data_IF_106400494689
#
_entry.id   IF_106400494689
#
_cell.length_a   1.000
_cell.length_b   1.000
_cell.length_c   1.000
_cell.angle_alpha   90.00
_cell.angle_beta   90.00
_cell.angle_gamma   90.00
#
_symmetry.space_group_name_H-M   'P 1'
#
loop_
_entity.id
_entity.type
_entity.pdbx_description
1 polymer ?
#
# COMPACT_ATOMS: atom_id res chain seq x y z
N UNK A 1 4.05 21.82 45.77
CA UNK A 1 5.27 22.90 46.42
C UNK A 1 5.84 23.95 45.79
N UNK A 2 5.85 25.20 46.10
CA UNK A 2 6.80 26.86 45.38
C UNK A 2 6.52 26.65 44.30
N UNK A 3 5.68 27.80 44.05
CA UNK A 3 5.85 29.55 44.02
C UNK A 3 4.25 30.18 43.36
N UNK A 4 3.80 30.71 43.99
CA UNK A 4 3.49 31.79 44.92
C UNK A 4 4.26 32.96 44.66
N UNK A 5 4.64 33.73 43.94
CA UNK A 5 4.70 35.80 43.38
C UNK A 5 3.23 36.18 42.54
N UNK A 6 2.52 36.39 43.62
CA UNK A 6 2.79 37.98 44.42
C UNK A 6 3.08 39.12 43.12
N UNK A 7 1.97 39.84 42.54
CA UNK A 7 1.60 40.89 41.88
C UNK A 7 0.58 41.55 42.43
N UNK A 8 0.68 42.15 43.79
CA UNK A 8 -0.17 43.35 44.14
C UNK A 8 0.28 44.39 43.38
N UNK A 9 -0.59 44.76 42.73
CA UNK A 9 -1.45 46.33 42.08
C UNK A 9 -2.28 46.73 42.76
N UNK A 10 -2.23 47.53 43.38
CA UNK A 10 -3.03 48.55 44.13
C UNK A 10 -3.93 49.34 43.02
N UNK A 11 -5.07 49.69 43.15
CA UNK A 11 -6.08 50.05 42.81
C UNK A 11 -6.98 50.83 43.80
N UNK A 12 -6.15 51.95 44.20
CA UNK A 12 -7.31 53.10 45.12
C UNK A 12 -6.95 54.35 44.44
N UNK A 13 -8.11 54.91 44.28
CA UNK A 13 -9.00 56.21 43.67
C UNK A 13 -8.88 56.61 42.02
N UNK A 14 -10.26 56.49 41.38
CA UNK A 14 -10.81 57.25 41.17
C UNK A 14 -12.05 56.76 40.09
N UNK A 15 -13.37 56.73 41.00
CA UNK A 15 -14.64 57.35 40.46
C UNK A 15 -14.23 58.28 39.16
N UNK A 16 -14.47 58.41 37.83
CA UNK A 16 -14.43 59.82 37.19
C UNK A 16 -14.85 59.48 35.84
N UNK A 17 -15.20 59.53 34.76
CA UNK A 17 -15.54 59.49 33.91
C UNK A 17 -14.06 58.91 32.89
N UNK A 18 -14.55 57.76 31.90
CA UNK A 18 -14.53 57.60 30.30
C UNK A 18 -13.52 58.07 29.53
N UNK A 19 -12.36 57.52 29.32
CA UNK A 19 -11.60 57.27 28.93
C UNK A 19 -10.50 56.02 29.04
N UNK A 20 -10.92 54.76 28.76
CA UNK A 20 -9.85 53.85 29.32
C UNK A 20 -8.22 54.19 28.28
N UNK A 21 -7.49 54.49 28.84
CA UNK A 21 -6.04 54.81 27.91
C UNK A 21 -5.76 53.65 27.28
N UNK A 22 -5.72 53.69 25.73
CA UNK A 22 -5.55 52.74 24.55
C UNK A 22 -4.31 51.68 24.65
N UNK A 23 -3.21 52.47 25.44
CA UNK A 23 -2.54 51.69 25.96
C UNK A 23 -2.58 50.73 26.68
N UNK A 24 -3.60 50.36 27.61
CA UNK A 24 -3.99 49.64 28.52
C UNK A 24 -5.12 48.15 27.63
N UNK A 25 -6.18 49.15 27.12
CA UNK A 25 -6.64 48.06 25.87
C UNK A 25 -5.71 47.47 24.83
N UNK A 26 -4.56 47.81 24.34
CA UNK A 26 -3.43 47.25 23.20
C UNK A 26 -2.64 46.09 24.52
N UNK A 27 -2.64 46.67 25.78
CA UNK A 27 -1.93 45.59 27.03
C UNK A 27 -2.89 43.73 26.90
N UNK A 28 -3.85 44.62 27.16
CA UNK A 28 -4.85 43.19 27.77
C UNK A 28 -4.92 42.70 26.21
N UNK A 29 -4.98 42.95 25.35
CA UNK A 29 -5.10 42.33 24.04
C UNK A 29 -3.79 41.67 23.76
N UNK A 30 -2.76 41.87 23.75
CA UNK A 30 -1.27 41.32 23.82
C UNK A 30 -1.25 40.07 25.33
N UNK A 31 -2.08 40.41 26.41
CA UNK A 31 -1.88 39.30 27.42
C UNK A 31 -2.61 38.27 27.05
N UNK A 32 -3.92 38.42 26.35
CA UNK A 32 -5.08 37.40 25.79
C UNK A 32 -4.43 36.71 24.50
N UNK A 33 -3.50 37.34 23.89
CA UNK A 33 -2.65 36.64 22.77
C UNK A 33 -2.06 35.93 23.31
N UNK A 34 -0.92 36.31 24.01
CA UNK A 34 -0.14 35.71 24.93
C UNK A 34 -0.47 34.26 25.53
N UNK A 35 -1.55 34.79 26.11
CA UNK A 35 -2.43 33.43 27.13
C UNK A 35 -2.65 32.35 25.84
N UNK A 36 -3.30 32.96 25.13
CA UNK A 36 -3.69 31.82 24.30
C UNK A 36 -2.44 31.16 23.72
N UNK A 37 -1.35 31.65 22.80
CA UNK A 37 -0.47 31.07 22.41
C UNK A 37 0.13 30.51 23.37
N UNK A 38 0.15 30.27 25.07
CA UNK A 38 0.90 29.27 26.00
C UNK A 38 -0.66 28.00 26.10
N UNK A 39 -1.51 28.62 25.54
CA UNK A 39 -2.41 27.27 25.68
C UNK A 39 -1.98 26.50 24.78
N UNK A 40 -1.61 26.91 23.30
CA UNK A 40 -1.30 26.21 22.01
C UNK A 40 0.12 25.33 22.21
N UNK A 41 0.81 26.29 22.96
CA UNK A 41 2.34 25.17 22.99
C UNK A 41 2.13 24.19 24.14
N UNK A 42 1.40 24.51 24.97
CA UNK A 42 0.91 23.52 26.12
C UNK A 42 0.28 22.00 25.45
N UNK A 43 -0.73 22.50 24.15
CA UNK A 43 -1.38 21.70 23.83
C UNK A 43 -0.45 20.65 22.91
N UNK A 44 0.20 21.16 22.03
CA UNK A 44 1.81 20.84 21.60
C UNK A 44 2.56 20.07 21.89
N UNK A 45 2.95 20.27 23.14
CA UNK A 45 3.88 19.40 24.13
C UNK A 45 2.84 18.61 24.66
N UNK A 46 2.24 18.28 24.64
CA UNK A 46 1.50 17.24 25.27
C UNK A 46 0.77 16.02 24.55
N UNK A 47 1.08 16.65 22.53
CA UNK A 47 0.70 15.94 21.66
C UNK A 47 2.10 15.64 21.47
N UNK A 48 3.27 16.03 21.75
CA UNK A 48 4.73 15.55 21.07
C UNK A 48 5.13 14.30 22.50
N UNK A 49 4.73 15.03 23.40
CA UNK A 49 5.14 13.50 24.70
C UNK A 49 4.58 12.55 24.26
N UNK A 50 3.30 12.33 23.93
CA UNK A 50 1.81 11.32 23.43
C UNK A 50 3.04 10.40 22.21
N UNK A 51 3.18 11.35 21.11
CA UNK A 51 4.26 10.65 20.01
C UNK A 51 5.79 9.88 20.79
N UNK A 52 6.28 10.36 21.32
CA UNK A 52 7.17 10.02 21.97
C UNK A 52 7.12 8.54 22.50
N UNK A 53 6.05 8.81 23.39
CA UNK A 53 6.02 7.61 24.10
C UNK A 53 5.29 6.22 23.03
N UNK A 54 4.64 6.70 22.00
CA UNK A 54 4.23 5.50 21.06
C UNK A 54 5.11 5.12 20.61
N UNK A 55 6.25 5.96 19.64
CA UNK A 55 7.53 6.00 19.15
C UNK A 55 8.14 5.02 20.28
N UNK A 56 8.31 4.89 21.30
CA UNK A 56 9.49 4.24 22.09
C UNK A 56 8.70 2.71 22.05
N UNK A 57 7.28 2.82 22.47
CA UNK A 57 6.95 1.67 22.35
C UNK A 57 6.88 0.63 21.01
N UNK A 58 6.94 1.25 20.05
CA UNK A 58 6.87 0.97 18.32
C UNK A 58 8.64 0.16 18.34
N UNK A 59 9.84 0.74 18.98
CA UNK A 59 11.04 0.58 19.07
C UNK A 59 10.87 -0.37 19.79
N UNK A 60 10.37 -1.00 21.14
CA UNK A 60 10.53 -1.78 21.83
C UNK A 60 9.96 -2.88 21.36
N UNK A 61 8.77 -2.87 20.61
CA UNK A 61 8.09 -4.44 19.86
C UNK A 61 9.05 -4.10 18.29
N UNK A 62 9.60 -3.96 17.75
CA UNK A 62 10.81 -3.82 17.02
C UNK A 62 11.80 -4.61 17.42
N UNK A 63 12.65 -4.34 18.65
CA UNK A 63 13.61 -4.84 19.21
C UNK A 63 12.90 -6.45 19.46
N UNK A 64 11.76 -6.72 19.85
CA UNK A 64 11.38 -8.18 20.24
C UNK A 64 11.28 -8.91 18.90
N UNK A 65 10.82 -8.36 17.22
CA UNK A 65 10.38 -8.46 16.20
C UNK A 65 11.94 -9.21 16.01
N UNK A 66 13.39 -8.39 16.03
CA UNK A 66 14.49 -8.52 15.79
C UNK A 66 14.94 -10.18 16.29
N UNK A 67 14.66 -9.69 18.09
CA UNK A 67 15.14 -11.08 18.74
C UNK A 67 14.62 -12.56 18.06
N UNK A 68 13.38 -12.44 17.65
CA UNK A 68 12.48 -13.65 17.71
C UNK A 68 13.31 -14.12 16.19
N UNK A 69 13.29 -12.63 15.16
CA UNK A 69 14.09 -13.06 13.89
C UNK A 69 15.22 -14.03 13.92
N UNK A 70 16.05 -13.49 15.18
CA UNK A 70 17.15 -13.87 15.31
C UNK A 70 17.63 -15.28 16.09
N UNK A 71 16.86 -15.80 16.89
CA UNK A 71 16.53 -16.88 17.39
C UNK A 71 15.84 -17.66 16.08
N UNK A 72 14.97 -17.59 15.39
CA UNK A 72 14.70 -18.31 14.08
C UNK A 72 15.99 -18.66 13.02
N UNK A 73 17.02 -17.68 12.92
CA UNK A 73 18.17 -17.92 12.14
C UNK A 73 19.17 -18.54 13.01
N UNK A 74 19.15 -18.67 14.30
CA UNK A 74 20.17 -19.45 14.59
C UNK A 74 19.21 -21.06 14.82
N UNK A 75 17.84 -21.31 14.71
CA UNK A 75 17.46 -22.48 15.05
C UNK A 75 17.21 -23.28 13.12
N UNK A 76 17.40 -22.26 12.11
CA UNK A 76 17.67 -23.11 11.08
C UNK A 76 18.91 -23.59 10.94
N UNK A 77 18.50 -25.02 10.00
CA UNK A 77 19.54 -26.08 9.78
C UNK A 77 21.07 -25.79 9.12
N UNK A 78 21.86 -25.85 9.41
CA UNK A 78 23.21 -25.32 8.76
C UNK A 78 22.99 -25.50 7.17
N UNK A 79 23.30 -24.72 6.60
CA UNK A 79 22.91 -24.46 4.96
C UNK A 79 23.19 -26.16 4.76
N UNK A 80 22.38 -26.48 3.31
CA UNK A 80 22.61 -28.07 2.93
C UNK A 80 23.85 -27.82 1.54
N UNK A 81 24.68 -28.57 1.99
CA UNK A 81 25.93 -28.20 1.30
C UNK A 81 25.88 -28.79 -0.40
N UNK A 82 26.82 -28.40 -0.81
CA UNK A 82 26.61 -29.44 -2.61
C UNK A 82 27.06 -31.11 -1.98
N UNK A 83 27.78 -31.03 -1.23
CA UNK A 83 28.14 -32.66 -0.91
C UNK A 83 26.49 -33.60 -0.59
N UNK A 84 25.66 -32.75 0.38
CA UNK A 84 24.53 -33.59 0.41
C UNK A 84 23.76 -33.18 -0.23
N UNK A 85 23.69 -32.64 -1.60
CA UNK A 85 22.59 -32.62 -2.68
C UNK A 85 23.36 -33.86 -3.91
N UNK A 86 24.76 -33.97 -3.73
CA UNK A 86 25.02 -34.66 -4.37
C UNK A 86 24.99 -36.23 -4.32
N UNK A 87 25.11 -36.35 -2.73
CA UNK A 87 24.87 -37.38 -1.81
C UNK A 87 23.63 -38.12 -1.83
N UNK A 88 22.66 -37.21 -2.27
CA UNK A 88 21.01 -37.47 -2.08
C UNK A 88 20.65 -37.85 -3.90
N UNK A 89 21.24 -37.48 -4.79
CA UNK A 89 21.09 -37.37 -5.96
C UNK A 89 21.94 -38.89 -6.19
N UNK A 90 22.72 -38.85 -5.94
CA UNK A 90 23.57 -40.39 -6.37
C UNK A 90 22.85 -41.74 -5.35
N UNK A 91 22.37 -41.24 -4.68
CA UNK A 91 21.34 -42.64 -3.73
C UNK A 91 19.99 -42.69 -4.87
N UNK A 92 19.50 -41.62 -5.10
CA UNK A 92 18.21 -41.26 -6.04
C UNK A 92 18.69 -42.31 -6.95
N UNK A 93 20.08 -42.36 -7.62
CA UNK A 93 20.20 -42.46 -8.88
C UNK A 93 20.54 -44.48 -8.62
N UNK A 94 21.52 -44.39 -7.11
CA UNK A 94 20.99 -46.43 -7.42
C UNK A 94 19.56 -46.96 -6.80
N UNK A 95 18.44 -46.17 -7.15
CA UNK A 95 17.39 -46.69 -6.49
C UNK A 95 16.39 -46.94 -7.67
N UNK A 96 17.55 -46.04 -9.11
CA UNK A 96 16.47 -45.99 -10.19
C UNK A 96 17.28 -47.75 -10.94
N UNK A 97 18.57 -47.61 -10.61
CA UNK A 97 19.10 -49.00 -11.15
C UNK A 97 18.76 -50.37 -10.71
N UNK A 98 18.10 -50.23 -9.61
CA UNK A 98 17.34 -51.76 -9.22
C UNK A 98 16.14 -52.17 -9.58
N UNK A 99 15.64 -51.53 -10.85
CA UNK A 99 14.50 -52.50 -11.07
C UNK A 99 14.89 -52.84 -12.81
N UNK A 100 14.70 -54.11 -12.75
CA UNK A 100 14.71 -55.09 -13.76
C UNK A 100 13.69 -54.66 -15.05
N UNK A 101 13.80 -54.36 -16.16
CA UNK A 101 13.62 -54.10 -17.00
C UNK A 101 12.55 -55.61 -17.66
N UNK A 102 11.69 -55.96 -17.45
CA UNK A 102 10.38 -56.98 -18.03
C UNK A 102 9.53 -56.58 -19.54
N UNK A 103 9.45 -57.43 -20.16
CA UNK A 103 9.13 -57.49 -21.76
C UNK A 103 7.91 -56.99 -22.04
N UNK A 104 7.51 -56.36 -23.35
CA UNK A 104 6.38 -55.46 -23.55
C UNK A 104 5.80 -57.23 -24.07
N UNK A 105 4.12 -56.48 -22.73
CA UNK A 105 2.53 -57.02 -23.66
C UNK A 105 1.76 -55.96 -24.16
N UNK A 106 1.00 -56.87 -25.36
CA UNK A 106 0.76 -55.94 -26.26
C UNK A 106 -0.94 -55.13 -25.67
N UNK A 107 -1.48 -53.94 -26.02
CA UNK A 107 -2.08 -53.28 -24.99
C UNK A 107 -3.63 -54.34 -24.74
N UNK A 108 -3.98 -54.47 -23.80
CA UNK A 108 -5.51 -54.74 -23.33
C UNK A 108 -6.06 -53.49 -22.43
N UNK A 109 -7.12 -52.91 -23.37
CA UNK A 109 -8.28 -52.08 -22.80
C UNK A 109 -7.85 -51.29 -21.62
N UNK A 110 -7.15 -50.14 -21.29
CA UNK A 110 -7.50 -49.55 -20.32
C UNK A 110 -8.39 -48.96 -20.09
N UNK A 111 -9.37 -48.78 -19.48
CA UNK A 111 -10.16 -47.48 -18.97
C UNK A 111 -9.43 -46.42 -18.87
N UNK A 112 -10.18 -45.26 -19.67
CA UNK A 112 -9.81 -43.66 -19.21
C UNK A 112 -9.44 -43.19 -17.87
N UNK A 113 -8.47 -42.90 -17.18
CA UNK A 113 -7.87 -41.86 -16.39
C UNK A 113 -8.58 -40.37 -16.31
N UNK A 114 -9.42 -40.33 -15.18
CA UNK A 114 -9.90 -38.92 -15.85
C UNK A 114 -8.94 -38.26 -14.98
N UNK A 115 -8.33 -36.96 -15.80
CA UNK A 115 -8.03 -35.64 -14.98
C UNK A 115 -6.89 -35.47 -14.74
N UNK A 116 -5.81 -35.50 -16.07
CA UNK A 116 -4.62 -34.51 -16.57
C UNK A 116 -5.84 -33.74 -16.67
N UNK A 117 -5.93 -32.22 -16.13
CA UNK A 117 -6.03 -31.31 -15.96
C UNK A 117 -5.65 -30.34 -16.95
N UNK A 118 -5.74 -30.34 -18.12
CA UNK A 118 -4.97 -29.98 -19.38
C UNK A 118 -5.94 -28.51 -19.19
N UNK A 119 -5.01 -27.56 -18.21
CA UNK A 119 -5.31 -26.08 -18.30
C UNK A 119 -6.83 -25.46 -19.41
N UNK A 120 -7.83 -25.13 -18.50
CA UNK A 120 -8.45 -24.67 -19.45
C UNK A 120 -8.32 -23.93 -20.63
N UNK A 121 -8.64 -24.43 -22.11
CA UNK A 121 -8.40 -23.34 -22.69
C UNK A 121 -9.40 -22.21 -22.35
N UNK A 122 -8.76 -21.34 -22.57
CA UNK A 122 -9.33 -19.70 -22.36
C UNK A 122 -10.76 -19.81 -23.08
N UNK A 123 -12.36 -19.68 -22.58
CA UNK A 123 -13.31 -19.55 -23.48
C UNK A 123 -12.61 -18.77 -24.50
N UNK A 124 -13.19 -18.71 -25.74
CA UNK A 124 -13.19 -18.05 -27.31
C UNK A 124 -12.98 -16.44 -27.01
N UNK A 125 -13.58 -16.49 -26.40
CA UNK A 125 -14.50 -14.51 -25.94
C UNK A 125 -12.80 -14.23 -24.87
N UNK A 126 -12.30 -14.86 -24.15
CA UNK A 126 -11.18 -14.06 -23.54
C UNK A 126 -10.51 -14.01 -23.98
N UNK A 127 -9.75 -15.64 -24.75
CA UNK A 127 -9.02 -14.97 -25.85
C UNK A 127 -9.10 -14.01 -26.97
N UNK A 128 -9.82 -13.64 -27.86
CA UNK A 128 -10.10 -12.51 -28.40
C UNK A 128 -10.08 -11.45 -27.80
N UNK A 129 -10.75 -11.03 -26.49
CA UNK A 129 -10.17 -10.02 -25.17
C UNK A 129 -8.55 -9.49 -24.85
N UNK A 130 -8.20 -10.71 -24.69
CA UNK A 130 -6.50 -10.88 -24.28
C UNK A 130 -5.87 -9.86 -25.86
N UNK A 131 -6.34 -10.53 -26.97
CA UNK A 131 -5.28 -9.62 -28.34
C UNK A 131 -6.04 -8.76 -28.50
N UNK A 132 -7.48 -8.28 -28.34
CA UNK A 132 -7.76 -7.20 -28.27
C UNK A 132 -7.28 -6.08 -27.78
N UNK A 133 -7.03 -6.33 -26.36
CA UNK A 133 -6.18 -5.52 -25.41
C UNK A 133 -5.18 -5.43 -25.71
N UNK A 134 -3.89 -6.42 -25.86
CA UNK A 134 -2.02 -6.40 -26.55
C UNK A 134 -1.83 -5.48 -27.91
N UNK A 135 -3.44 -5.88 -28.75
CA UNK A 135 -3.59 -4.51 -30.01
C UNK A 135 -3.38 -3.48 -29.53
N UNK A 136 -4.19 -2.84 -28.69
CA UNK A 136 -4.74 -1.63 -28.14
C UNK A 136 -3.45 -1.20 -27.02
N UNK A 137 -2.63 -1.86 -26.37
CA UNK A 137 -1.69 -1.71 -25.70
C UNK A 137 -0.30 -1.36 -26.22
N UNK A 138 -0.20 -2.25 -27.69
CA UNK A 138 0.85 -2.01 -28.58
C UNK A 138 1.12 -0.70 -29.13
N UNK A 139 -0.30 0.30 -29.39
CA UNK A 139 -0.87 1.36 -29.37
C UNK A 139 -0.03 2.50 -28.79
N UNK A 140 -0.50 2.79 -27.32
CA UNK A 140 -0.39 3.20 -26.56
C UNK A 140 1.37 3.07 -26.11
N UNK A 141 1.64 1.80 -25.77
CA UNK A 141 3.11 1.94 -25.48
C UNK A 141 4.34 2.83 -25.98
N UNK A 142 4.52 2.78 -27.15
CA UNK A 142 5.86 4.24 -27.15
C UNK A 142 4.95 5.56 -26.97
N UNK A 143 3.96 5.80 -26.84
CA UNK A 143 3.23 7.41 -25.79
C UNK A 143 3.36 6.92 -24.21
N UNK A 144 3.06 6.10 -23.94
CA UNK A 144 3.64 5.59 -22.65
C UNK A 144 4.84 5.80 -21.67
N UNK A 145 5.85 4.89 -22.37
CA UNK A 145 6.78 5.04 -22.27
C UNK A 145 7.94 6.55 -22.41
N UNK A 146 7.83 7.44 -23.21
CA UNK A 146 8.19 8.89 -23.35
C UNK A 146 7.19 9.56 -22.63
N UNK A 147 6.01 9.49 -21.83
CA UNK A 147 5.57 10.36 -20.87
C UNK A 147 4.94 9.68 -19.61
N UNK A 148 5.80 8.82 -18.75
CA UNK A 148 4.97 8.04 -17.96
C UNK A 148 4.70 8.99 -16.48
N UNK A 149 4.68 10.29 -16.92
CA UNK A 149 4.25 11.24 -15.50
C UNK A 149 2.68 11.74 -15.76
N UNK A 150 2.17 11.03 -16.75
CA UNK A 150 0.85 10.92 -17.32
C UNK A 150 0.17 9.88 -16.69
N UNK A 151 -0.64 10.50 -15.48
CA UNK A 151 -1.26 9.61 -14.53
C UNK A 151 -2.63 8.38 -15.24
N UNK A 152 -3.09 9.30 -16.26
CA UNK A 152 -4.78 8.69 -17.03
C UNK A 152 -4.09 7.25 -17.56
N UNK A 153 -2.71 8.07 -18.45
CA UNK A 153 -1.97 7.41 -19.86
C UNK A 153 -1.88 5.65 -18.47
N UNK A 154 -0.76 6.08 -17.60
CA UNK A 154 -0.51 5.30 -16.98
C UNK A 154 -1.52 3.57 -15.77
N UNK A 155 -2.82 4.33 -15.84
CA UNK A 155 -3.85 3.62 -15.33
C UNK A 155 -4.48 3.16 -16.42
N UNK A 156 -4.60 3.43 -17.87
CA UNK A 156 -4.60 2.97 -19.15
C UNK A 156 -4.15 1.94 -19.48
N UNK A 157 -2.81 1.77 -19.22
CA UNK A 157 -1.89 0.19 -19.45
C UNK A 157 -1.93 -0.63 -18.76
N UNK A 158 -2.16 -0.04 -17.26
CA UNK A 158 -2.07 -0.72 -16.32
C UNK A 158 -3.54 -1.56 -16.61
N UNK A 159 -4.75 -0.86 -17.19
CA UNK A 159 -5.91 -1.92 -16.63
C UNK A 159 -5.71 -2.99 -18.34
N UNK A 160 -5.39 -2.64 -19.51
CA UNK A 160 -4.78 -3.27 -20.60
C UNK A 160 -3.85 -4.39 -20.43
N UNK A 161 -3.10 -4.19 -19.25
CA UNK A 161 -2.22 -5.51 -18.91
C UNK A 161 -2.90 -6.41 -18.32
N UNK A 162 -3.65 -5.67 -17.34
CA UNK A 162 -4.73 -7.26 -16.57
C UNK A 162 -5.28 -7.80 -17.42
N UNK A 163 -5.92 -7.43 -18.81
CA UNK A 163 -6.54 -8.49 -19.87
C UNK A 163 -5.55 -9.28 -20.67
N UNK A 164 -4.16 -8.57 -21.25
CA UNK A 164 -3.34 -9.38 -21.72
C UNK A 164 -3.27 -10.67 -21.60
N UNK A 165 -2.10 -11.74 -21.91
CA UNK A 165 -1.61 -13.02 -21.78
C UNK A 165 -0.17 -12.50 -20.92
N UNK A 166 -0.22 -13.49 -20.20
CA UNK A 166 0.98 -13.71 -19.50
C UNK A 166 2.51 -13.20 -20.19
N UNK A 167 3.10 -13.74 -21.59
CA UNK A 167 3.88 -13.41 -21.86
C UNK A 167 4.33 -11.84 -21.98
N UNK A 168 2.82 -10.96 -22.42
CA UNK A 168 2.90 -9.87 -23.09
C UNK A 168 2.88 -8.95 -21.63
N UNK A 169 2.53 -9.42 -20.63
CA UNK A 169 2.39 -8.57 -19.31
C UNK A 169 4.59 -8.85 -19.15
N UNK A 170 4.90 -9.68 -19.44
CA UNK A 170 6.63 -10.10 -18.80
C UNK A 170 7.51 -8.99 -19.73
N UNK A 171 7.17 -8.82 -20.49
CA UNK A 171 7.76 -8.34 -21.91
C UNK A 171 7.80 -6.70 -21.23
N UNK A 172 6.36 -6.11 -20.68
CA UNK A 172 6.92 -4.60 -20.28
C UNK A 172 7.18 -4.79 -19.06
N UNK A 173 7.00 -5.63 -17.88
CA UNK A 173 7.72 -5.52 -16.86
C UNK A 173 9.17 -5.86 -17.01
N UNK A 174 9.82 -6.34 -17.95
CA UNK A 174 10.77 -6.48 -18.21
C UNK A 174 11.57 -5.07 -18.90
N UNK A 175 10.91 -4.89 -19.62
CA UNK A 175 11.57 -3.43 -20.26
C UNK A 175 11.33 -2.05 -19.33
N UNK A 176 10.34 -2.09 -18.84
CA UNK A 176 10.44 -0.97 -17.29
C UNK A 176 11.39 -1.26 -16.15
N UNK A 177 11.86 -2.26 -16.08
CA UNK A 177 13.46 -2.87 -15.34
C UNK A 177 14.23 -2.22 -15.72
N UNK A 178 14.56 -2.69 -17.25
CA UNK A 178 15.69 -2.11 -17.85
C UNK A 178 15.55 -0.75 -17.86
N UNK A 179 14.38 0.40 -17.77
CA UNK A 179 14.78 1.30 -17.92
C UNK A 179 14.92 2.08 -16.39
N UNK A 180 14.50 1.49 -15.14
CA UNK A 180 14.56 1.66 -14.15
C UNK A 180 16.33 1.06 -13.96
N UNK A 181 17.07 0.14 -14.35
CA UNK A 181 17.99 -0.07 -14.50
C UNK A 181 18.97 0.81 -14.60
N UNK A 182 18.75 1.84 -16.06
CA UNK A 182 19.21 2.92 -16.90
C UNK A 182 19.18 4.41 -15.93
N UNK A 183 17.50 4.17 -15.41
CA UNK A 183 17.01 5.60 -14.69
C UNK A 183 16.97 5.07 -13.22
N UNK A 184 17.77 5.10 -12.23
CA UNK A 184 17.09 4.43 -10.69
C UNK A 184 16.57 6.08 -10.42
N UNK A 185 16.90 6.70 -10.46
CA UNK A 185 16.33 8.14 -9.88
C UNK A 185 15.11 8.44 -10.48
N UNK A 186 14.69 7.93 -11.55
CA UNK A 186 13.51 8.38 -12.03
C UNK A 186 11.74 7.99 -11.35
N UNK A 187 11.55 8.82 -10.60
CA UNK A 187 10.35 8.29 -9.78
C UNK A 187 9.37 7.72 -10.44
N UNK A 188 8.95 8.45 -11.80
CA UNK A 188 7.97 8.04 -12.49
C UNK A 188 8.17 6.51 -13.23
N UNK A 189 8.93 6.00 -13.73
CA UNK A 189 9.89 4.84 -13.79
C UNK A 189 9.52 3.81 -12.74
N UNK A 190 10.09 4.23 -11.89
CA UNK A 190 9.91 3.15 -10.80
C UNK A 190 8.26 2.98 -10.14
N UNK A 191 7.47 4.15 -10.21
CA UNK A 191 6.18 3.88 -10.18
C UNK A 191 5.53 2.93 -11.23
N UNK A 192 5.61 3.45 -12.33
CA UNK A 192 5.21 2.64 -13.63
C UNK A 192 5.69 1.41 -13.34
N UNK A 193 6.73 0.67 -13.22
CA UNK A 193 7.38 -0.61 -12.44
C UNK A 193 6.42 -1.35 -11.93
N UNK A 194 6.01 -0.66 -10.96
CA UNK A 194 5.28 -1.19 -9.68
C UNK A 194 3.66 -1.41 -9.73
N UNK A 195 3.51 -0.48 -10.57
CA UNK A 195 1.77 -0.84 -10.98
C UNK A 195 1.81 -1.66 -12.07
N UNK A 196 2.61 -1.67 -12.97
CA UNK A 196 2.99 -2.98 -14.35
C UNK A 196 3.06 -4.51 -13.49
N UNK A 197 3.74 -4.29 -12.49
CA UNK A 197 4.14 -5.74 -11.59
C UNK A 197 2.66 -6.32 -11.24
N UNK A 198 1.83 -5.23 -10.87
CA UNK A 198 0.62 -5.62 -10.15
C UNK A 198 -0.41 -6.54 -10.80
N UNK A 199 -0.29 -6.37 -12.67
CA UNK A 199 -0.61 -7.30 -13.37
C UNK A 199 -0.39 -8.70 -13.26
N UNK A 200 0.61 -9.10 -12.84
CA UNK A 200 1.36 -10.61 -12.85
C UNK A 200 1.08 -11.18 -11.58
N UNK A 201 -0.08 -10.43 -10.86
CA UNK A 201 -0.25 -11.24 -9.51
C UNK A 201 -1.35 -12.20 -10.33
N UNK A 202 -1.99 -12.33 -11.55
CA UNK A 202 -3.16 -13.51 -12.18
C UNK A 202 -1.72 -14.83 -12.66
N UNK A 203 -0.58 -14.62 -12.25
CA UNK A 203 0.60 -14.94 -12.90
C UNK A 203 0.93 -15.73 -12.19
N UNK A 204 0.86 -15.78 -10.99
CA UNK A 204 1.44 -16.52 -9.73
C UNK A 204 0.15 -16.75 -8.65
N UNK A 205 0.63 -18.28 -7.71
CA UNK A 205 -0.12 -19.38 -7.21
C UNK A 205 -0.04 -18.31 -5.91
N UNK A 206 -1.53 -18.09 -5.09
CA UNK A 206 -1.75 -17.68 -3.73
C UNK A 206 -0.80 -18.09 -3.00
N UNK A 207 -0.03 -17.59 -1.95
CA UNK A 207 0.94 -17.72 -0.99
C UNK A 207 2.07 -17.41 -1.07
N UNK A 208 3.10 -17.84 -0.73
CA UNK A 208 4.79 -17.75 -0.64
C UNK A 208 5.03 -16.64 -2.32
N UNK A 209 4.90 -17.02 -3.60
CA UNK A 209 4.95 -16.28 -4.52
C UNK A 209 4.62 -14.77 -4.60
N UNK A 210 2.99 -14.58 -4.51
CA UNK A 210 2.12 -13.88 -4.15
C UNK A 210 2.97 -12.43 -3.10
N UNK A 211 3.41 -12.84 -1.86
CA UNK A 211 4.07 -12.07 -0.97
C UNK A 211 5.00 -11.79 -1.27
N UNK A 212 6.22 -12.46 -2.14
CA UNK A 212 7.69 -12.04 -2.85
C UNK A 212 7.16 -10.75 -3.95
N UNK A 213 6.21 -11.21 -4.62
CA UNK A 213 5.59 -10.49 -5.77
C UNK A 213 5.36 -8.79 -5.30
N UNK A 214 4.27 -8.92 -4.07
CA UNK A 214 3.87 -8.21 -3.15
C UNK A 214 4.74 -6.67 -2.76
N UNK A 215 5.81 -7.77 -1.91
CA UNK A 215 7.08 -6.73 -1.56
C UNK A 215 7.81 -6.30 -2.28
N UNK A 216 8.08 -6.99 -3.92
CA UNK A 216 8.90 -6.09 -4.99
C UNK A 216 8.12 -4.86 -5.38
N UNK A 217 6.87 -4.80 -5.20
CA UNK A 217 5.62 -3.95 -5.89
C UNK A 217 5.87 -2.76 -4.76
N UNK A 218 5.86 -3.13 -3.95
CA UNK A 218 5.74 -1.79 -2.37
C UNK A 218 7.65 -1.30 -2.69
N UNK A 219 7.95 -2.09 -2.81
CA UNK A 219 9.85 -1.75 -2.39
C UNK A 219 9.95 -0.54 -3.55
N UNK A 220 9.66 -0.91 -5.00
CA UNK A 220 9.57 0.02 -6.24
C UNK A 220 8.75 0.97 -6.09
N UNK A 221 7.79 0.97 -5.35
CA UNK A 221 6.53 1.99 -5.27
C UNK A 221 7.20 2.92 -4.02
N UNK A 222 8.04 2.40 -2.76
CA UNK A 222 8.48 3.31 -1.90
C UNK A 222 9.70 3.89 -2.48
N UNK A 223 10.25 3.33 -3.29
CA UNK A 223 11.63 4.41 -3.65
C UNK A 223 10.91 5.73 -4.45
N UNK A 224 10.06 5.38 -5.10
CA UNK A 224 9.63 6.78 -6.25
C UNK A 224 8.91 7.65 -4.78
N UNK A 225 8.74 7.24 -3.49
CA UNK A 225 8.22 8.23 -2.61
C UNK A 225 9.52 9.03 -1.82
N UNK A 226 10.81 7.85 -2.07
CA UNK A 226 12.07 8.27 -1.31
C UNK A 226 12.92 9.56 -2.53
N UNK A 227 12.23 9.51 -3.37
CA UNK A 227 12.66 10.38 -4.39
C UNK A 227 12.00 11.46 -4.47
N UNK A 228 10.83 11.59 -4.31
CA UNK A 228 10.25 12.89 -3.58
C UNK A 228 8.94 12.23 -2.84
N UNK A 229 9.32 12.84 -1.79
CA UNK A 229 7.92 12.41 -0.91
C UNK A 229 6.50 13.17 -0.75
N UNK A 230 6.47 14.31 -1.83
CA UNK A 230 5.52 15.17 -1.93
C UNK A 230 4.68 14.73 -3.55
N UNK A 231 5.61 13.01 -4.12
CA UNK A 231 4.72 12.37 -5.05
C UNK A 231 3.71 11.59 -4.61
N UNK A 232 2.59 12.77 -5.29
CA UNK A 232 1.25 12.09 -4.93
C UNK A 232 0.95 10.52 -5.37
N UNK A 233 1.12 10.54 -6.43
CA UNK A 233 0.49 9.01 -7.34
C UNK A 233 1.51 7.91 -6.62
N UNK A 234 2.43 8.10 -6.23
CA UNK A 234 3.25 6.74 -5.98
C UNK A 234 2.54 6.54 -4.26
N UNK A 235 2.10 8.11 -3.37
CA UNK A 235 1.80 7.95 -2.26
C UNK A 235 0.34 7.07 -2.16
N UNK A 236 -0.08 7.82 -2.79
CA UNK A 236 -2.01 6.80 -3.41
C UNK A 236 -1.58 5.47 -3.74
N UNK A 237 -0.58 5.15 -4.28
CA UNK A 237 -0.50 4.00 -4.74
C UNK A 237 -0.25 3.06 -3.85
N UNK A 238 0.96 3.66 -2.70
CA UNK A 238 1.49 3.09 -1.83
C UNK A 238 0.04 2.64 -0.24
N UNK A 239 -0.72 3.86 -0.25
CA UNK A 239 -1.81 3.40 0.78
C UNK A 239 -2.88 2.75 -0.07
N UNK A 240 -3.46 2.70 -1.02
CA UNK A 240 -3.87 2.06 -1.61
C UNK A 240 -3.90 0.26 -2.09
N UNK A 241 -2.56 0.37 -2.33
CA UNK A 241 -1.90 -0.84 -2.23
C UNK A 241 -2.03 -1.76 -0.86
N UNK A 242 -1.48 -1.14 0.61
CA UNK A 242 -1.23 -1.54 2.20
C UNK A 242 -2.69 -1.81 2.34
N UNK A 243 -3.62 -1.06 1.98
CA UNK A 243 -5.25 -1.10 2.61
C UNK A 243 -5.45 -2.54 2.17
N UNK A 244 -5.45 -2.78 0.60
CA UNK A 244 -6.02 -4.05 -0.41
C UNK A 244 -5.07 -5.90 0.29
N UNK A 245 -4.26 -5.44 1.23
CA UNK A 245 -3.15 -6.38 1.69
C UNK A 245 -3.46 -6.70 3.27
N UNK A 246 -3.95 -7.71 3.95
CA UNK A 246 -4.83 -7.84 4.81
C UNK A 246 -3.02 -7.52 5.92
N UNK A 247 -3.56 -7.64 7.21
CA UNK A 247 -2.25 -7.57 8.30
C UNK A 247 -1.44 -8.84 8.43
N UNK A 248 -0.35 -9.30 7.94
CA UNK A 248 0.32 -10.42 8.31
C UNK A 248 1.84 -10.01 7.62
N UNK A 249 2.33 -9.16 7.01
CA UNK A 249 3.49 -9.02 6.60
C UNK A 249 3.68 -7.33 6.78
N UNK A 250 4.91 -7.39 7.45
CA UNK A 250 5.57 -5.72 8.08
C UNK A 250 5.43 -4.70 7.19
N UNK A 251 5.75 -5.12 5.87
CA UNK A 251 5.71 -4.07 4.77
C UNK A 251 4.27 -3.62 4.81
N UNK A 252 3.43 -4.09 5.10
CA UNK A 252 1.88 -3.55 5.10
C UNK A 252 1.47 -2.79 5.89
N UNK A 253 2.38 -2.82 7.08
CA UNK A 253 1.75 -1.98 8.60
C UNK A 253 1.57 -0.74 8.36
N UNK A 254 1.42 0.19 8.71
CA UNK A 254 0.78 1.78 8.35
C UNK A 254 0.54 2.03 7.67
N UNK A 255 -0.53 1.33 7.08
CA UNK A 255 -1.84 1.56 5.76
C UNK A 255 -2.36 3.08 6.12
N UNK A 256 -2.97 3.00 7.82
CA UNK A 256 -3.51 4.24 8.38
C UNK A 256 -3.00 5.22 7.66
N UNK A 257 -1.76 5.29 8.46
CA UNK A 257 -1.05 6.25 8.10
C UNK A 257 -0.58 7.24 6.93
N UNK A 258 -0.33 5.85 6.03
CA UNK A 258 -0.62 6.22 4.66
C UNK A 258 -1.87 6.74 3.70
N UNK A 259 -2.84 6.04 4.02
CA UNK A 259 -4.02 7.08 3.62
C UNK A 259 -4.48 8.25 4.72
N UNK A 260 -3.96 8.42 5.91
CA UNK A 260 -4.20 9.91 6.07
C UNK A 260 -3.27 11.23 5.63
N UNK A 261 -2.11 10.63 5.40
CA UNK A 261 -1.28 11.58 4.49
C UNK A 261 -2.23 11.89 3.11
N UNK A 262 -2.23 10.39 2.36
CA UNK A 262 -3.03 10.93 0.76
C UNK A 262 -4.16 11.43 0.94
N UNK A 263 -5.15 11.83 2.12
CA UNK A 263 -6.01 12.29 2.09
C UNK A 263 -5.53 13.69 2.26
N UNK A 264 -4.81 13.65 3.49
CA UNK A 264 -4.50 15.23 3.51
C UNK A 264 -3.85 15.87 2.50
N UNK A 265 -2.96 15.09 1.26
CA UNK A 265 -2.38 15.97 0.24
C UNK A 265 -3.85 16.29 -0.88
N UNK A 266 -4.42 15.25 -0.97
CA UNK A 266 -6.19 15.52 -1.90
C UNK A 266 -6.52 16.75 -1.48
N UNK A 267 -6.56 16.85 0.01
CA UNK A 267 -7.26 18.11 0.36
C UNK A 267 -6.50 19.69 -0.33
N UNK A 268 -5.38 19.25 -0.46
CA UNK A 268 -4.94 20.68 -1.17
C UNK A 268 -4.84 20.67 -2.87
N UNK A 269 -4.96 19.66 -3.22
CA UNK A 269 -5.45 19.52 -4.91
C UNK A 269 -6.63 19.86 -5.25
N UNK A 270 -6.53 19.88 -6.68
CA UNK A 270 -7.80 20.38 -8.06
C UNK A 270 -8.54 18.98 -7.73
N UNK A 271 -9.63 18.77 -7.40
CA UNK A 271 -10.77 17.36 -7.04
C UNK A 271 -10.49 16.44 -8.27
N UNK A 272 -10.10 15.48 -8.41
CA UNK A 272 -10.03 14.50 -9.71
C UNK A 272 -10.85 13.10 -9.28
N UNK A 273 -11.49 12.37 -10.31
CA UNK A 273 -12.43 11.65 -9.87
C UNK A 273 -11.94 9.79 -9.02
N UNK A 274 -10.70 10.17 -9.87
CA UNK A 274 -9.86 8.94 -9.07
C UNK A 274 -9.26 9.46 -7.54
N UNK A 275 -9.63 10.30 -6.78
CA UNK A 275 -9.35 10.54 -5.56
C UNK A 275 -10.51 9.34 -4.52
N UNK A 276 -11.55 9.70 -4.75
CA UNK A 276 -12.46 8.26 -4.70
C UNK A 276 -11.80 6.92 -4.21
N UNK A 277 -10.74 6.69 -5.08
CA UNK A 277 -10.21 5.30 -4.02
C UNK A 277 -9.78 5.36 -3.22
N UNK A 278 -9.00 6.41 -2.57
CA UNK A 278 -8.13 6.44 -0.81
C UNK A 278 -9.53 6.40 0.07
N UNK A 279 -10.61 7.04 -0.46
CA UNK A 279 -12.19 6.55 0.57
C UNK A 279 -12.61 5.36 0.76
N UNK A 280 -12.49 4.56 -0.87
CA UNK A 280 -12.83 3.46 -0.63
C UNK A 280 -11.87 2.64 -0.39
N UNK A 281 -10.61 2.69 -0.35
CA UNK A 281 -9.60 1.63 0.38
C UNK A 281 -9.75 2.05 1.77
N UNK A 282 -9.92 3.25 2.52
CA UNK A 282 -9.66 3.86 3.41
C UNK A 282 -11.27 2.82 4.22
N UNK A 283 -12.52 2.74 3.51
CA UNK A 283 -13.22 2.04 3.59
C UNK A 283 -13.30 0.75 4.10
N UNK A 284 -12.88 -0.06 3.58
CA UNK A 284 -12.73 -1.46 3.14
C UNK A 284 -11.44 -1.67 4.38
N UNK A 285 -10.45 -0.91 4.69
CA UNK A 285 -9.82 -1.51 5.56
C UNK A 285 -10.49 -1.33 7.17
N UNK A 286 -11.48 -0.29 7.13
CA UNK A 286 -12.29 -0.58 8.41
C UNK A 286 -12.91 -1.59 8.47
N UNK A 287 -14.00 -2.32 7.37
CA UNK A 287 -15.27 -2.98 6.89
C UNK A 287 -14.07 -3.98 7.70
N UNK A 288 -12.84 -4.63 7.34
CA UNK A 288 -12.18 -5.66 7.53
C UNK A 288 -12.04 -6.02 9.11
N UNK A 289 -11.75 -4.22 9.70
CA UNK A 289 -11.88 -4.83 11.26
C UNK A 289 -13.09 -4.39 11.77
N UNK A 290 -14.00 -5.05 11.24
CA UNK A 290 -15.32 -4.79 11.28
C UNK A 290 -15.68 -3.16 11.78
N UNK A 291 -15.36 -2.13 11.73
CA UNK A 291 -15.57 -0.94 12.50
C UNK A 291 -16.58 -0.46 11.62
N UNK A 292 -18.07 -0.96 11.31
CA UNK A 292 -18.88 -0.52 10.74
C UNK A 292 -19.17 0.97 10.61
N UNK A 293 -19.22 1.69 11.13
CA UNK A 293 -19.22 3.23 11.80
C UNK A 293 -18.30 4.14 11.23
N UNK A 294 -16.95 3.85 11.05
CA UNK A 294 -15.98 4.14 10.67
C UNK A 294 -15.59 4.22 9.00
N UNK A 295 -15.91 2.61 8.75
CA UNK A 295 -16.30 2.48 7.50
C UNK A 295 -17.34 3.35 6.79
N UNK A 296 -18.41 3.36 6.85
CA UNK A 296 -19.66 4.28 6.47
C UNK A 296 -19.32 5.96 6.28
N UNK A 297 -18.99 6.68 7.74
CA UNK A 297 -18.14 7.51 7.66
C UNK A 297 -17.40 8.30 6.97
N UNK A 298 -16.15 7.61 6.39
CA UNK A 298 -15.53 7.66 5.20
C UNK A 298 -15.57 7.46 4.24
N UNK A 299 -16.66 6.33 4.01
CA UNK A 299 -17.01 6.11 2.21
C UNK A 299 -18.39 7.12 2.06
N UNK A 300 -19.10 7.68 2.90
CA UNK A 300 -20.27 8.73 2.36
C UNK A 300 -19.03 10.31 2.96
N UNK A 301 -18.07 10.32 3.01
CA UNK A 301 -17.15 11.63 3.17
C UNK A 301 -16.39 11.67 1.69
N UNK A 302 -16.72 10.23 1.02
CA UNK A 302 -15.83 10.47 -0.10
C UNK A 302 -17.22 10.27 -1.38
N UNK A 303 -18.69 10.08 -1.21
CA UNK A 303 -20.12 10.12 -2.28
C UNK A 303 -20.05 11.78 -1.68
N UNK A 304 -19.79 12.39 -0.63
CA UNK A 304 -20.30 14.14 -0.56
C UNK A 304 -19.43 14.47 -1.57
N UNK A 305 -18.07 13.99 -1.80
CA UNK A 305 -17.35 14.54 -3.03
C UNK A 305 -18.06 14.26 -4.27
N UNK A 306 -17.91 13.12 -4.57
CA UNK A 306 -18.71 12.59 -5.24
C UNK A 306 -19.81 11.55 -5.30
N UNK A 307 -21.24 12.21 -5.38
CA UNK A 307 -21.97 11.34 -5.68
C UNK A 307 -22.84 10.43 -6.32
N UNK A 308 -22.07 10.00 -7.51
CA UNK A 308 -22.23 8.80 -8.60
C UNK A 308 -20.75 8.24 -8.56
N UNK A 309 -19.73 8.46 -7.54
CA UNK A 309 -18.61 7.57 -7.42
C UNK A 309 -19.43 5.50 -7.29
N UNK A 310 -19.71 5.20 -8.24
CA UNK A 310 -19.89 3.57 -8.34
C UNK A 310 -19.43 2.62 -7.33
N UNK A 311 -17.81 3.04 -7.31
CA UNK A 311 -17.34 2.09 -6.20
C UNK A 311 -17.99 2.30 -4.78
N UNK A 312 -17.76 3.26 -4.42
CA UNK A 312 -18.23 3.95 -3.19
C UNK A 312 -19.36 3.59 -2.66
N UNK A 313 -20.53 3.81 -3.63
CA UNK A 313 -22.04 3.07 -4.00
C UNK A 313 -22.08 2.14 -3.46
N UNK A 314 -21.33 0.95 -3.96
CA UNK A 314 -21.08 -0.69 -3.26
C UNK A 314 -20.87 -1.02 -2.67
N UNK A 315 -19.57 0.19 -2.03
CA UNK A 315 -18.79 -0.26 -0.68
C UNK A 315 -19.96 -0.10 0.38
N UNK A 316 -20.47 1.39 0.30
CA UNK A 316 -21.76 1.67 1.05
C UNK A 316 -22.47 0.52 0.96
N UNK A 317 -23.22 -0.21 0.23
CA UNK A 317 -24.12 -1.02 0.55
C UNK A 317 -23.55 -2.47 1.32
N UNK A 318 -22.30 -2.84 0.75
CA UNK A 318 -21.65 -4.42 1.45
C UNK A 318 -21.51 -3.74 2.98
N UNK A 319 -20.83 -2.22 3.15
CA UNK A 319 -21.05 -2.19 4.91
C UNK A 319 -22.12 -2.37 5.85
N UNK A 320 -23.39 -1.39 4.82
CA UNK A 320 -24.62 -2.13 5.47
C UNK A 320 -25.15 -3.40 5.77
N UNK A 321 -24.82 -4.53 4.68
CA UNK A 321 -25.18 -5.50 4.74
C UNK A 321 -24.78 -6.26 5.42
N UNK A 322 -23.01 -6.22 6.19
CA UNK A 322 -22.27 -6.68 7.02
C UNK A 322 -22.45 -6.23 8.64
N UNK A 323 -22.90 -5.23 8.42
CA UNK A 323 -23.35 -4.39 9.79
C UNK A 323 -24.80 -5.43 10.83
N UNK A 324 -25.81 -6.35 9.55
CA UNK A 324 -27.00 -6.53 10.12
C UNK A 324 -26.41 -7.88 10.90
#
# INVERSE_FOLDING_TARGET
MKRLLMVTFAAFFLAGCGQSDPRVGALETKLAAADARLAELETQGQSQTQELKSARAELAALKQGQDKLDRKLADLPPPVTLADVQAAVAAALEKRAAVPADPAKPPEKAAPEPGAEAKPALPADAKAKAEEAKRKLADLLPGYYANLGDPQTRQKVNDLLWETDAETRKEVVAKLKALVADEPENKHLRLALAEAMTSTFRDVKQGLEQGILASNIMKEAKKAQLIDPDYYDALHFVAVFKANYPPGFSEFEGAKADLDKALSMQAKMTWEARFTEIYEAYGKWYLVQKKYDDALAITQAGLDKDARAENLIALKQRIEEARK
#
